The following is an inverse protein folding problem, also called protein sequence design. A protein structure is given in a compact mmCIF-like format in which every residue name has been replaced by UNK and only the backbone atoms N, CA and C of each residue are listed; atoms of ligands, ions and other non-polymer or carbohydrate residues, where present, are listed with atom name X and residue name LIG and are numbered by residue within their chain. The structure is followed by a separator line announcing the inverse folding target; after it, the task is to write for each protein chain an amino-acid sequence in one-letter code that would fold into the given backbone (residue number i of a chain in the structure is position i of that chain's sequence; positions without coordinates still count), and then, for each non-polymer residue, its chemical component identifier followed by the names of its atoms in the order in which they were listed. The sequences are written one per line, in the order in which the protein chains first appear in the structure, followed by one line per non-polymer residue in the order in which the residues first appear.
data_IF_841117273793
#
_entry.id   IF_841117273793
#
_cell.length_a   1.000
_cell.length_b   1.000
_cell.length_c   1.000
_cell.angle_alpha   90.00
_cell.angle_beta   90.00
_cell.angle_gamma   90.00
#
_symmetry.space_group_name_H-M   'P 1'
#
loop_
_entity.id
_entity.type
_entity.pdbx_description
1 polymer ?
#
# COMPACT_ATOMS: atom_id res chain seq x y z
N UNK A 1 3.01 2.10 17.38
CA UNK A 1 3.27 3.21 16.62
C UNK A 1 1.46 3.47 15.85
N UNK A 2 0.76 4.06 16.10
CA UNK A 2 -0.36 4.52 15.50
C UNK A 2 -0.03 5.09 13.85
N UNK A 3 -0.73 3.71 12.68
CA UNK A 3 -0.41 3.51 11.35
C UNK A 3 -1.96 4.24 11.56
N UNK A 4 -2.29 5.86 10.65
CA UNK A 4 -3.31 5.62 10.18
C UNK A 4 -4.00 5.57 8.55
N UNK A 5 -5.09 4.94 8.48
CA UNK A 5 -5.25 4.42 7.01
C UNK A 5 -6.08 6.04 6.60
N UNK A 6 -5.64 6.20 5.49
CA UNK A 6 -6.56 7.34 4.73
C UNK A 6 -8.25 6.18 4.00
N UNK A 7 -9.66 7.31 4.13
CA UNK A 7 -10.22 7.05 3.10
C UNK A 7 -10.03 7.79 1.93
N UNK A 8 -10.18 7.03 0.27
CA UNK A 8 -9.90 7.80 -0.72
C UNK A 8 -11.46 6.99 -1.79
N UNK A 9 -12.46 8.21 -2.47
CA UNK A 9 -13.17 7.72 -2.96
C UNK A 9 -13.55 6.13 -3.11
N UNK A 10 -14.08 5.89 -1.49
CA UNK A 10 -14.63 4.30 -1.68
C UNK A 10 -13.03 3.28 -1.58
N UNK A 11 -12.11 3.62 -1.76
CA UNK A 11 -10.91 3.17 -1.73
C UNK A 11 -10.07 3.66 -0.32
N UNK A 12 -8.62 3.31 -0.22
CA UNK A 12 -7.87 3.39 0.98
C UNK A 12 -6.56 4.27 0.49
N UNK A 13 -5.93 4.90 1.53
CA UNK A 13 -4.44 5.19 1.08
C UNK A 13 -4.02 5.63 2.81
N UNK A 14 -2.98 5.68 2.51
CA UNK A 14 -1.41 6.03 3.16
C UNK A 14 -1.10 7.73 3.91
N UNK A 15 -1.20 7.97 4.47
CA UNK A 15 -0.34 9.62 4.77
C UNK A 15 0.60 9.81 5.44
N UNK A 16 1.53 9.69 4.15
CA UNK A 16 3.25 10.24 4.44
C UNK A 16 3.40 11.66 5.31
N UNK A 17 2.75 11.99 5.48
CA UNK A 17 3.07 13.45 5.86
C UNK A 17 2.81 14.57 5.53
N UNK A 18 3.33 16.08 5.57
CA UNK A 18 3.41 17.30 4.72
C UNK A 18 2.28 16.97 4.33
N UNK A 19 1.10 16.81 4.84
CA UNK A 19 -0.11 16.73 3.45
C UNK A 19 -0.22 15.88 2.56
N UNK A 20 0.59 15.15 2.51
CA UNK A 20 0.43 13.83 1.54
C UNK A 20 -0.24 12.76 1.76
N UNK A 21 -1.11 12.10 0.94
CA UNK A 21 -1.67 10.41 0.53
C UNK A 21 -1.68 9.78 -0.74
N UNK A 22 -0.66 8.82 -0.52
CA UNK A 22 -0.51 8.04 -1.16
C UNK A 22 -2.04 6.88 -1.41
N UNK A 23 -1.84 6.43 -2.29
CA UNK A 23 -3.25 6.09 -2.97
C UNK A 23 -2.53 4.90 -4.39
N UNK A 24 -3.68 4.32 -4.62
CA UNK A 24 -3.68 4.21 -6.32
C UNK A 24 -4.65 4.64 -7.13
N UNK A 25 -4.28 4.09 -8.76
CA UNK A 25 -4.83 5.25 -9.25
C UNK A 25 -5.92 5.06 -9.85
N UNK A 26 -6.99 3.54 -9.83
CA UNK A 26 -7.84 3.53 -9.69
C UNK A 26 -8.62 3.51 -9.43
N UNK A 27 -8.23 3.91 -7.88
CA UNK A 27 -9.30 4.36 -6.89
C UNK A 27 -9.56 5.87 -6.79
N UNK A 28 -8.18 6.31 -7.27
CA UNK A 28 -8.66 8.49 -7.41
C UNK A 28 -9.43 8.66 -8.29
N UNK A 29 -9.19 7.62 -9.68
CA UNK A 29 -10.27 7.82 -10.72
C UNK A 29 -9.42 7.83 -12.48
N UNK A 30 -8.21 7.59 -12.20
CA UNK A 30 -7.29 7.54 -13.38
C UNK A 30 -7.52 9.04 -14.16
N UNK A 31 -7.19 9.96 -13.81
CA UNK A 31 -7.78 11.63 -14.40
C UNK A 31 -9.14 12.05 -14.96
N UNK A 32 -10.12 11.06 -14.21
CA UNK A 32 -11.39 11.79 -14.58
C UNK A 32 -11.82 12.55 -13.47
N UNK A 33 -10.93 12.78 -12.12
CA UNK A 33 -11.48 13.70 -11.11
C UNK A 33 -10.63 14.30 -10.64
N UNK A 34 -10.66 15.31 -10.73
CA UNK A 34 -9.80 17.03 -10.68
C UNK A 34 -9.31 16.71 -8.44
N UNK A 35 -10.60 16.48 -8.69
CA UNK A 35 -10.04 17.14 -6.80
C UNK A 35 -11.05 15.86 -6.02
N UNK A 36 -10.46 14.54 -5.78
CA UNK A 36 -11.02 13.31 -5.18
C UNK A 36 -10.53 13.80 -3.84
N UNK A 37 -11.56 13.35 -2.97
CA UNK A 37 -12.11 13.32 -1.43
C UNK A 37 -11.32 12.46 -1.01
N UNK A 38 -10.78 12.87 0.24
CA UNK A 38 -9.70 11.70 1.15
C UNK A 38 -10.43 12.40 2.58
N UNK A 39 -10.87 10.86 3.51
CA UNK A 39 -10.92 10.79 4.86
C UNK A 39 -9.38 10.44 5.71
N UNK A 40 -9.58 11.83 6.23
CA UNK A 40 -8.12 11.86 7.30
C UNK A 40 -8.41 12.31 9.11
N UNK A 41 -8.40 11.32 9.49
CA UNK A 41 -8.70 11.47 11.31
C UNK A 41 -10.13 11.42 11.56
N UNK A 42 -11.41 10.98 9.95
CA UNK A 42 -12.72 11.42 10.32
C UNK A 42 -13.01 12.43 9.94
N UNK A 43 -12.17 13.24 9.30
CA UNK A 43 -12.60 14.43 8.51
C UNK A 43 -12.23 14.11 6.94
N UNK A 44 -13.45 15.20 6.21
CA UNK A 44 -13.43 15.26 4.97
C UNK A 44 -12.60 16.09 4.18
N UNK A 45 -11.81 15.93 3.35
CA UNK A 45 -11.17 16.88 2.87
C UNK A 45 -10.95 16.91 1.61
N UNK A 46 -10.68 17.64 0.30
CA UNK A 46 -10.49 17.78 -0.97
C UNK A 46 -9.50 17.36 -1.29
N UNK A 47 -8.70 16.60 -2.24
CA UNK A 47 -7.00 16.76 -2.45
C UNK A 47 -6.97 17.14 -3.77
N UNK A 48 -5.57 17.23 -4.27
CA UNK A 48 -5.16 17.35 -5.89
C UNK A 48 -4.21 16.41 -6.10
N UNK A 49 -4.18 15.71 -6.96
CA UNK A 49 -3.85 14.82 -8.09
C UNK A 49 -2.36 15.22 -8.12
N UNK A 50 -1.40 15.11 -7.30
CA UNK A 50 0.37 15.58 -7.67
C UNK A 50 0.88 14.83 -8.83
N UNK A 51 0.94 13.56 -8.79
CA UNK A 51 1.10 12.52 -9.55
C UNK A 51 0.59 10.96 -9.55
N UNK A 52 0.16 10.60 -10.82
CA UNK A 52 -0.46 9.79 -11.58
C UNK A 52 0.51 8.72 -12.02
N UNK A 53 -0.13 7.47 -12.09
CA UNK A 53 0.53 6.03 -13.00
C UNK A 53 -0.64 5.71 -13.03
N UNK A 54 -0.86 5.40 -14.54
CA UNK A 54 -2.77 4.16 -14.66
C UNK A 54 -2.58 2.58 -14.04
N UNK A 55 -3.15 2.46 -13.80
CA UNK A 55 -3.43 0.93 -13.48
C UNK A 55 -3.11 -0.47 -14.80
N UNK A 56 -2.66 -0.26 -15.91
CA UNK A 56 -2.44 -0.66 -16.81
C UNK A 56 -0.27 -0.93 -16.18
N UNK A 57 -0.26 0.20 -15.83
CA UNK A 57 1.60 0.16 -15.50
C UNK A 57 1.78 0.41 -13.70
N UNK A 58 1.65 1.38 -13.37
CA UNK A 58 2.23 1.10 -11.72
C UNK A 58 0.81 1.28 -10.61
N UNK A 59 0.17 1.90 -11.33
CA UNK A 59 -1.42 1.69 -10.54
C UNK A 59 -1.01 2.45 -9.36
N UNK A 60 -0.60 4.00 -9.28
CA UNK A 60 -0.13 4.94 -7.86
C UNK A 60 -0.61 5.97 -8.44
N UNK A 61 -1.05 6.63 -7.23
CA UNK A 61 -1.40 8.12 -7.38
C UNK A 61 -0.59 8.94 -5.99
N UNK A 62 -0.48 9.99 -5.73
CA UNK A 62 0.30 10.77 -5.03
C UNK A 62 -0.74 12.25 -4.68
N UNK A 63 -1.48 11.91 -3.75
CA UNK A 63 -2.69 13.49 -3.18
C UNK A 63 -1.53 14.27 -2.50
N UNK A 64 -2.25 15.64 -2.61
CA UNK A 64 -1.51 16.85 -1.83
C UNK A 64 -3.03 17.41 -1.05
N UNK A 65 -2.76 17.66 0.07
CA UNK A 65 -4.17 18.21 0.58
C UNK A 65 -4.09 18.97 1.83
N UNK A 66 -4.82 20.49 2.12
CA UNK A 66 -4.32 21.35 2.88
C UNK A 66 -4.50 20.32 4.52
N UNK A 67 -3.31 19.82 5.41
CA UNK A 67 -3.03 19.62 6.44
C UNK A 67 -3.09 20.52 8.28
N UNK A 68 -2.94 22.02 7.59
CA UNK A 68 -3.58 22.94 8.24
C UNK A 68 -3.91 22.39 10.05
N UNK A 69 -5.23 21.76 9.26
CA UNK A 69 -6.49 21.78 10.62
C UNK A 69 -6.45 20.40 11.27
N UNK A 70 -5.55 19.48 10.44
CA UNK A 70 -4.91 18.45 11.29
C UNK A 70 -4.50 18.29 12.78
N UNK A 71 -5.16 17.78 13.78
CA UNK A 71 -4.39 17.68 15.02
C UNK A 71 -2.91 17.32 14.79
N UNK A 72 -1.98 18.51 15.72
CA UNK A 72 -0.10 18.49 15.49
C UNK A 72 0.28 17.30 15.33
N UNK A 73 -0.15 16.01 16.53
CA UNK A 73 0.19 14.56 16.28
C UNK A 73 0.42 14.13 15.32
N UNK A 74 -0.53 14.41 14.15
CA UNK A 74 -1.05 13.83 12.43
C UNK A 74 0.15 14.39 11.97
N UNK A 75 0.18 15.71 12.13
CA UNK A 75 0.80 16.87 11.34
C UNK A 75 3.00 16.24 11.48
N UNK A 76 3.07 16.18 12.80
CA UNK A 76 3.79 15.85 13.02
C UNK A 76 4.72 14.31 13.04
N UNK A 77 3.83 13.73 11.86
CA UNK A 77 4.01 12.17 11.41
C UNK A 77 4.84 11.96 9.84
N UNK A 78 5.40 11.07 10.07
CA UNK A 78 6.41 10.49 8.60
C UNK A 78 6.31 9.44 8.39
N UNK A 79 6.33 8.89 7.59
CA UNK A 79 5.97 7.10 7.06
C UNK A 79 7.22 7.05 6.58
N UNK A 80 7.86 5.85 7.12
CA UNK A 80 9.06 5.61 6.41
C UNK A 80 8.93 4.18 5.25
N UNK A 81 9.79 4.20 4.01
CA UNK A 81 9.40 3.40 3.24
C UNK A 81 10.86 2.29 3.41
N UNK A 82 10.18 1.11 3.83
CA UNK A 82 11.64 0.07 3.78
C UNK A 82 12.44 0.07 2.90
N UNK A 83 13.60 -0.19 3.04
CA UNK A 83 14.58 -0.65 2.32
C UNK A 83 14.72 -1.76 1.78
N UNK A 84 15.29 -2.69 0.81
CA UNK A 84 15.08 -3.55 0.39
C UNK A 84 14.13 -4.49 -0.33
N UNK A 85 13.99 -5.87 -0.62
CA UNK A 85 13.40 -6.37 -1.66
C UNK A 85 12.26 -6.91 -0.60
N UNK A 86 11.16 -6.74 -0.15
CA UNK A 86 10.72 -8.50 0.25
C UNK A 86 10.33 -9.34 -0.22
N UNK A 87 10.44 -10.35 0.96
CA UNK A 87 11.08 -11.89 0.65
C UNK A 87 9.79 -12.83 0.60
N UNK A 88 9.50 -13.68 0.30
CA UNK A 88 8.64 -14.83 0.97
C UNK A 88 8.98 -15.26 1.87
N UNK A 89 7.54 -15.01 3.23
CA UNK A 89 7.31 -15.76 4.11
C UNK A 89 7.52 -14.39 5.43
N UNK A 90 8.02 -13.07 5.01
CA UNK A 90 7.93 -12.01 5.38
C UNK A 90 6.75 -11.52 6.06
N UNK A 91 6.25 -11.67 7.60
CA UNK A 91 5.58 -11.31 8.02
C UNK A 91 5.24 -9.46 8.06
N UNK A 92 3.45 -9.42 7.62
CA UNK A 92 2.97 -7.95 7.32
C UNK A 92 2.14 -7.73 8.35
N UNK A 93 1.67 -5.94 8.00
CA UNK A 93 0.52 -5.39 9.06
C UNK A 93 -0.45 -4.88 7.71
N UNK A 94 -1.60 -5.20 7.04
CA UNK A 94 -2.21 -4.53 6.19
C UNK A 94 -3.54 -3.62 7.18
N UNK A 95 -3.12 -2.63 6.44
CA UNK A 95 -4.46 -1.60 7.32
C UNK A 95 -5.52 -1.84 6.29
N UNK A 96 -6.78 -2.37 6.95
CA UNK A 96 -8.13 -2.44 6.57
C UNK A 96 -8.76 -1.38 7.00
N UNK A 97 -8.97 -0.31 6.42
CA UNK A 97 -9.82 0.75 6.80
C UNK A 97 -8.81 1.58 7.90
N UNK A 98 -9.39 0.71 9.23
CA UNK A 98 -8.92 1.47 10.77
C UNK A 98 -8.32 -0.07 11.30
N UNK A 99 -8.63 -1.00 10.82
CA UNK A 99 -8.28 -2.49 11.16
C UNK A 99 -6.87 -3.02 11.23
N UNK A 100 -5.89 -3.31 11.92
CA UNK A 100 -4.91 -3.60 10.96
C UNK A 100 -5.14 -5.36 11.39
N UNK A 101 -4.22 -6.15 9.83
CA UNK A 101 -4.77 -7.38 9.91
C UNK A 101 -3.26 -7.57 9.69
N UNK A 102 -2.74 -8.95 10.05
CA UNK A 102 -1.91 -9.64 10.06
C UNK A 102 -1.71 -10.72 9.11
N UNK A 103 -0.71 -10.65 8.19
CA UNK A 103 -0.16 -11.71 7.20
C UNK A 103 1.48 -11.77 7.22
N UNK A 104 1.49 -12.73 5.74
CA UNK A 104 2.83 -12.98 5.31
C UNK A 104 2.96 -12.39 3.85
N UNK A 105 3.91 -12.45 3.21
CA UNK A 105 4.56 -12.74 2.10
C UNK A 105 4.14 -14.01 1.49
N UNK A 106 3.57 -14.07 0.29
CA UNK A 106 3.66 -15.40 -0.65
C UNK A 106 4.71 -15.63 -0.95
N UNK A 107 4.74 -16.73 -2.02
CA UNK A 107 5.76 -17.02 -2.90
C UNK A 107 5.58 -16.98 -4.11
N UNK A 108 6.21 -16.28 -5.21
CA UNK A 108 5.61 -16.48 -6.23
C UNK A 108 5.34 -17.80 -6.77
N UNK A 109 5.66 -18.94 -6.47
CA UNK A 109 5.53 -20.08 -6.75
C UNK A 109 4.29 -20.82 -6.08
N UNK A 110 3.84 -20.20 -5.33
CA UNK A 110 2.31 -20.68 -4.56
C UNK A 110 1.71 -19.83 -5.14
N UNK A 111 1.50 -18.97 -6.31
CA UNK A 111 0.79 -18.50 -7.27
C UNK A 111 0.47 -19.61 -8.72
N UNK A 112 -0.45 -19.15 -9.52
CA UNK A 112 -0.67 -19.90 -10.55
C UNK A 112 0.34 -19.23 -11.33
N UNK A 113 1.43 -19.90 -13.04
CA UNK A 113 2.35 -19.46 -13.61
C UNK A 113 2.14 -18.00 -13.95
N UNK A 114 0.65 -17.75 -14.59
CA UNK A 114 0.52 -16.24 -15.69
C UNK A 114 0.57 -15.36 -15.18
N UNK A 115 0.49 -15.51 -13.17
CA UNK A 115 0.39 -14.69 -12.27
C UNK A 115 1.66 -14.67 -11.45
N UNK A 116 2.19 -15.09 -11.48
CA UNK A 116 3.68 -15.22 -10.74
C UNK A 116 4.78 -14.06 -11.07
N UNK A 117 4.69 -12.81 -11.53
CA UNK A 117 5.60 -12.34 -12.46
C UNK A 117 5.04 -11.14 -11.32
N UNK A 118 4.21 -11.27 -10.13
CA UNK A 118 3.68 -10.71 -9.28
C UNK A 118 4.62 -11.34 -8.27
N UNK A 119 5.53 -10.21 -7.37
CA UNK A 119 6.61 -10.94 -6.93
C UNK A 119 6.38 -10.47 -5.25
N UNK A 120 5.21 -9.71 -4.65
CA UNK A 120 5.03 -8.65 -3.79
C UNK A 120 3.47 -9.03 -3.51
N UNK A 121 3.37 -10.57 -3.12
CA UNK A 121 1.86 -11.19 -2.82
C UNK A 121 1.59 -10.89 -1.30
N UNK A 122 0.34 -10.92 -1.09
CA UNK A 122 0.21 -11.59 0.39
C UNK A 122 -1.15 -12.26 0.34
N UNK A 123 -1.40 -13.03 1.13
CA UNK A 123 -2.94 -13.99 0.82
C UNK A 123 -3.93 -13.25 1.13
N UNK A 124 -5.08 -13.20 -0.01
CA UNK A 124 -6.59 -12.56 0.31
C UNK A 124 -6.63 -12.52 1.66
N UNK A 125 -6.65 -11.32 2.40
CA UNK A 125 -6.75 -11.05 3.91
C UNK A 125 -8.26 -10.41 3.58
N UNK A 126 -8.60 -9.84 2.47
CA UNK A 126 -9.39 -8.04 2.11
C UNK A 126 -10.31 -8.37 1.69
N UNK A 127 -11.77 -7.54 1.87
CA UNK A 127 -12.71 -7.67 0.98
C UNK A 127 -12.73 -6.40 0.08
N UNK A 128 -13.87 -5.75 -0.88
CA UNK A 128 -13.38 -5.01 -1.50
C UNK A 128 -13.43 -3.83 -0.66
N UNK A 129 -12.68 -2.51 -1.43
CA UNK A 129 -12.14 -1.47 -1.11
C UNK A 129 -11.12 -0.88 0.19
N UNK A 130 -10.46 -2.31 -0.41
CA UNK A 130 -8.71 -2.04 0.21
C UNK A 130 -7.88 -1.35 -0.66
N UNK A 131 -8.34 -0.90 -1.97
CA UNK A 131 -6.99 -0.64 -2.46
C UNK A 131 -6.89 0.41 -2.29
N UNK A 132 -5.29 0.57 -1.95
CA UNK A 132 -4.82 1.88 -1.45
C UNK A 132 -4.49 1.33 0.18
N UNK A 133 -4.62 0.68 0.51
CA UNK A 133 -4.28 -0.17 2.22
C UNK A 133 -2.75 0.02 2.43
N UNK A 134 -1.93 0.43 3.29
CA UNK A 134 -0.58 0.69 3.50
C UNK A 134 -0.30 -1.18 3.72
N UNK A 135 0.42 -1.68 3.35
CA UNK A 135 1.27 -2.83 3.87
C UNK A 135 2.78 -2.85 4.20
N UNK A 136 2.90 -2.60 5.45
CA UNK A 136 3.79 -2.85 6.82
C UNK A 136 4.63 -4.06 6.89
N UNK A 137 6.27 -3.63 6.78
CA UNK A 137 6.54 -4.95 8.23
C UNK A 137 6.34 -4.66 9.01
N UNK A 138 6.05 -5.99 9.48
CA UNK A 138 5.53 -6.34 10.93
C UNK A 138 6.22 -5.57 11.88
N UNK A 139 8.23 -6.10 12.01
CA UNK A 139 9.13 -5.73 12.89
C UNK A 139 9.23 -4.37 13.09
N UNK A 140 9.90 -3.76 11.47
CA UNK A 140 10.26 -2.55 10.81
C UNK A 140 9.87 -1.66 11.25
N UNK A 141 8.06 -1.93 11.19
CA UNK A 141 7.08 -0.66 11.20
C UNK A 141 7.14 0.12 9.92
N UNK A 142 8.16 -0.06 8.68
CA UNK A 142 7.93 0.65 7.98
C UNK A 142 7.22 0.49 6.89
N UNK A 143 7.00 1.15 5.62
CA UNK A 143 5.70 1.17 4.51
C UNK A 143 6.19 -0.04 3.53
N UNK A 144 6.11 -1.21 3.02
CA UNK A 144 6.34 -1.98 2.26
C UNK A 144 6.19 -1.96 0.66
N UNK A 145 4.68 -1.48 1.30
CA UNK A 145 3.77 -0.99 -0.22
C UNK A 145 2.70 -0.78 0.04
N UNK A 146 1.62 -0.26 -1.30
CA UNK A 146 0.33 -0.36 -0.98
C UNK A 146 -0.36 -1.35 -2.10
N UNK A 147 -1.31 -1.74 -1.33
CA UNK A 147 -2.79 -2.60 -1.92
C UNK A 147 -3.06 -1.86 -3.27
N UNK A 148 -2.63 -2.65 -4.34
CA UNK A 148 -3.15 -2.34 -5.50
C UNK A 148 -4.43 -3.36 -6.81
N UNK A 149 -3.77 -4.59 -6.38
CA UNK A 149 -4.73 -5.44 -7.27
C UNK A 149 -5.42 -6.92 -6.50
N UNK A 150 -5.98 -7.68 -7.32
CA UNK A 150 -6.67 -8.97 -6.58
C UNK A 150 -5.71 -9.76 -7.81
N UNK A 151 -5.34 -10.98 -7.19
CA UNK A 151 -4.80 -11.67 -7.65
C UNK A 151 -6.17 -12.89 -7.75
N UNK A 152 -7.45 -13.29 -8.89
CA UNK A 152 -7.91 -14.29 -8.94
C UNK A 152 -7.85 -15.68 -9.54
N UNK A 153 -7.71 -17.04 -9.54
CA UNK A 153 -8.30 -18.05 -10.04
C UNK A 153 -9.38 -18.44 -10.81
N UNK A 154 -9.56 -19.08 -11.47
CA UNK A 154 -11.16 -19.26 -11.77
C UNK A 154 -10.59 -21.15 -11.77
N UNK A 155 -11.41 -21.19 -10.65
CA UNK A 155 -11.66 -22.88 -10.26
C UNK A 155 -13.13 -23.48 -10.85
N UNK A 156 -13.34 -24.74 -11.20
CA UNK A 156 -14.53 -25.36 -11.33
C UNK A 156 -14.82 -26.87 -10.20
N UNK A 157 -15.92 -26.20 -9.58
CA UNK A 157 -16.38 -26.72 -9.07
C UNK A 157 -16.37 -28.46 -9.17
N UNK A 158 -15.91 -29.51 -8.87
CA UNK A 158 -15.94 -30.94 -9.41
C UNK A 158 -17.33 -31.52 -9.06
N UNK A 159 -18.06 -30.90 -8.30
CA UNK A 159 -19.64 -31.83 -8.61
C UNK A 159 -20.35 -31.02 -9.28
N UNK A 160 -20.34 -30.02 -9.70
CA UNK A 160 -21.64 -29.05 -10.71
C UNK A 160 -20.83 -29.01 -12.14
N UNK A 161 -19.53 -29.02 -12.14
CA UNK A 161 -18.24 -28.43 -13.16
C UNK A 161 -18.55 -26.66 -13.46
N UNK A 162 -19.37 -26.13 -12.32
CA UNK A 162 -19.69 -25.00 -12.52
C UNK A 162 -18.11 -24.07 -12.30
N UNK A 163 -18.19 -22.63 -13.19
CA UNK A 163 -16.73 -22.00 -13.21
C UNK A 163 -16.70 -20.75 -12.13
N UNK A 164 -16.02 -20.64 -11.03
CA UNK A 164 -16.32 -19.48 -10.13
C UNK A 164 -14.89 -19.05 -10.09
N UNK A 165 -15.15 -17.30 -10.17
CA UNK A 165 -13.95 -17.02 -10.07
C UNK A 165 -13.21 -16.94 -8.39
N UNK A 166 -12.10 -17.22 -8.06
CA UNK A 166 -11.52 -17.08 -6.64
C UNK A 166 -10.58 -16.79 -6.24
N UNK A 167 -10.40 -15.11 -5.66
CA UNK A 167 -9.74 -14.08 -4.73
C UNK A 167 -8.58 -15.53 -4.03
N UNK A 168 -7.72 -15.41 -4.71
CA UNK A 168 -6.75 -15.84 -3.82
C UNK A 168 -5.47 -15.31 -3.36
N UNK A 169 -4.72 -14.08 -3.83
CA UNK A 169 -4.05 -13.12 -3.20
C UNK A 169 -3.82 -11.61 -3.31
N UNK A 170 -3.78 -10.43 -2.40
CA UNK A 170 -3.38 -9.23 -3.01
C UNK A 170 -2.06 -9.05 -4.01
N UNK A 171 -2.24 -8.00 -4.69
CA UNK A 171 -0.21 -8.35 -5.11
C UNK A 171 -0.66 -5.95 -4.47
N UNK A 172 0.91 -5.67 -3.63
CA UNK A 172 1.10 -4.68 -3.68
C UNK A 172 1.65 -4.15 -4.25
N UNK A 173 2.19 -2.50 -4.94
CA UNK A 173 3.36 -2.23 -5.14
C UNK A 173 4.33 -1.59 -4.54
N UNK A 174 5.82 -2.40 -4.53
CA UNK A 174 6.65 -2.04 -3.43
C UNK A 174 7.38 -0.89 -3.10
N UNK A 175 7.63 -0.48 -1.79
CA UNK A 175 7.98 0.21 -1.64
C UNK A 175 9.30 1.07 -2.54
N UNK A 176 10.40 0.20 -3.08
CA UNK A 176 11.58 0.90 -4.01
C UNK A 176 10.32 1.51 -5.20
N UNK A 177 9.35 0.40 -5.74
CA UNK A 177 8.59 1.01 -6.88
C UNK A 177 8.47 2.74 -6.47
N UNK A 178 7.27 2.85 -5.21
CA UNK A 178 6.68 4.01 -4.56
C UNK A 178 8.35 5.00 -4.50
N UNK A 179 9.16 4.72 -3.90
CA UNK A 179 10.14 5.62 -3.88
C UNK A 179 10.58 6.39 -5.12
N UNK A 180 10.59 5.19 -6.21
CA UNK A 180 11.50 5.92 -7.69
C UNK A 180 9.78 6.88 -8.53
N UNK A 181 8.64 6.43 -7.96
CA UNK A 181 7.67 7.20 -8.45
C UNK A 181 7.12 8.46 -8.01
N UNK A 182 7.63 8.45 -6.23
CA UNK A 182 7.97 10.06 -5.49
C UNK A 182 8.31 11.29 -6.20
N UNK A 183 7.36 12.38 -6.75
CA UNK A 183 8.46 13.48 -7.17
C UNK A 183 9.62 13.76 -6.10
N UNK A 184 10.25 14.50 -6.55
CA UNK A 184 11.62 14.73 -6.16
C UNK A 184 11.54 15.86 -5.23
N UNK A 185 10.59 16.99 -5.15
CA UNK A 185 10.46 17.54 -4.23
C UNK A 185 9.68 17.19 -3.03
N UNK A 186 9.41 15.81 -2.49
CA UNK A 186 8.64 15.24 -1.49
C UNK A 186 9.63 14.09 -1.05
N UNK A 187 10.77 14.21 -1.28
CA UNK A 187 11.96 12.85 -0.88
C UNK A 187 11.46 12.42 0.48
N UNK A 188 10.67 11.16 0.13
CA UNK A 188 10.74 10.34 1.48
C UNK A 188 12.29 9.70 1.86
N UNK A 189 12.43 10.19 3.22
CA UNK A 189 13.42 9.87 4.13
C UNK A 189 14.20 8.19 3.93
N UNK A 190 14.88 7.91 3.43
CA UNK A 190 14.96 6.32 3.31
C UNK A 190 15.24 6.40 4.73
N UNK A 191 14.71 4.72 5.34
CA UNK A 191 15.36 4.46 6.74
C UNK A 191 16.71 4.36 6.91
N UNK A 192 17.22 5.38 8.38
CA UNK A 192 18.13 5.45 8.99
C UNK A 192 18.41 3.81 8.95
N UNK A 193 19.89 2.75 8.17
CA UNK A 193 19.88 2.25 8.88
C UNK A 193 20.87 1.51 10.54
N UNK A 194 20.40 1.18 11.11
CA UNK A 194 20.81 0.89 12.42
C UNK A 194 22.29 0.51 12.49
N UNK A 195 23.02 1.46 13.68
CA UNK A 195 24.44 1.52 13.36
C UNK A 195 24.81 -0.23 13.48
N UNK A 196 25.72 -0.58 12.79
CA UNK A 196 26.59 -1.69 12.03
C UNK A 196 26.72 -1.98 13.88
N UNK A 197 26.63 -3.01 14.72
CA UNK A 197 27.00 -3.64 15.46
C UNK A 197 28.79 -3.89 15.19
N UNK A 198 29.51 -3.68 15.18
CA UNK A 198 30.85 -3.90 15.24
C UNK A 198 30.82 -4.70 16.30
N UNK A 199 31.05 -6.26 15.99
CA UNK A 199 31.24 -7.10 16.64
C UNK A 199 32.94 -7.51 17.11
N UNK A 200 33.45 -6.87 17.43
CA UNK A 200 34.83 -6.52 18.00
C UNK A 200 35.43 -7.85 18.20
N UNK A 201 35.37 -8.97 17.46
CA UNK A 201 36.17 -10.19 18.20
C UNK A 201 38.08 -10.06 18.82
N UNK A 202 37.89 -9.83 19.78
CA UNK A 202 39.44 -9.70 20.34
C UNK A 202 39.36 -11.46 20.95
#
# INVERSE_FOLDING_TARGET
MSIYGVGVNGGAGVYLGNGLVLSVAHVVGGGIIDRPTITVAGQQRSATVVKESPFEQLDLAVLEFDESRLPISLRLRRITLCQGTPWPGEQVISLLGQTPVRSHILSPLALPPETRRFSTVIRDVATTGNSGSGVFDADRKCLLGVMSRKISQMRMRKDTGEKKMQDIAKYFVPAATIAAFMPARFGLMPESNPPSQFSGHQ
#
